data_IF_662427481447
#
_entry.id   IF_662427481447
#
_cell.length_a   1.000
_cell.length_b   1.000
_cell.length_c   1.000
_cell.angle_alpha   90.00
_cell.angle_beta   90.00
_cell.angle_gamma   90.00
#
_symmetry.space_group_name_H-M   'P 1'
#
loop_
_entity.id
_entity.type
_entity.pdbx_description
1 polymer ?
#
# COMPACT_ATOMS: atom_id res chain seq x y z
N UNK A 1 4.92 -9.68 13.70
CA UNK A 1 4.36 -8.72 12.80
C UNK A 1 4.18 -9.79 11.59
N UNK A 2 3.11 -9.43 11.06
CA UNK A 2 2.56 -9.80 10.00
C UNK A 2 2.34 -8.26 8.50
N UNK A 3 3.62 -8.48 7.72
CA UNK A 3 3.45 -7.86 6.89
C UNK A 3 2.72 -8.61 5.79
N UNK A 4 1.55 -7.98 5.72
CA UNK A 4 -0.09 -8.03 4.33
C UNK A 4 0.39 -7.71 2.99
N UNK A 5 0.63 -8.27 2.25
CA UNK A 5 1.38 -7.60 0.59
C UNK A 5 0.19 -6.95 0.25
N UNK A 6 0.35 -5.43 -0.06
CA UNK A 6 -0.77 -4.45 -1.05
C UNK A 6 -0.65 -5.07 -2.55
N UNK A 7 -2.00 -5.00 -2.63
CA UNK A 7 -1.92 -5.61 -4.48
C UNK A 7 -2.29 -4.25 -5.04
N UNK A 8 -0.79 -3.93 -5.29
CA UNK A 8 -0.64 -2.72 -6.21
C UNK A 8 -0.04 -3.08 -7.86
N UNK A 9 0.42 -2.26 -8.21
CA UNK A 9 0.54 -2.71 -9.94
C UNK A 9 2.89 -3.17 -10.08
N UNK A 10 2.84 -3.87 -11.02
CA UNK A 10 3.91 -4.47 -11.42
C UNK A 10 5.07 -3.81 -10.79
N UNK A 11 5.14 -2.44 -11.55
CA UNK A 11 6.19 -1.39 -11.21
C UNK A 11 6.37 -0.78 -9.40
N UNK A 12 5.16 -1.26 -8.98
CA UNK A 12 4.97 -0.59 -7.39
C UNK A 12 4.98 -1.62 -7.02
N UNK A 13 5.74 -2.02 -5.62
CA UNK A 13 5.44 -2.87 -4.59
C UNK A 13 4.91 -2.23 -3.68
N UNK A 14 3.71 -3.24 -2.67
CA UNK A 14 3.51 -2.42 -1.50
C UNK A 14 2.90 -3.71 -0.58
N UNK A 15 3.67 -3.30 1.00
CA UNK A 15 3.45 -4.05 2.35
C UNK A 15 2.81 -3.19 2.74
N UNK A 16 1.73 -3.61 3.83
CA UNK A 16 0.58 -2.86 5.23
C UNK A 16 1.17 -3.58 6.41
N UNK A 17 1.53 -3.63 7.14
CA UNK A 17 2.01 -3.73 8.61
C UNK A 17 1.19 -2.78 9.99
N UNK A 18 -0.13 -3.21 10.48
CA UNK A 18 -0.33 -3.51 11.10
C UNK A 18 -0.03 -3.41 13.07
N UNK A 19 0.36 -2.84 13.18
CA UNK A 19 0.35 -2.38 14.93
C UNK A 19 -0.85 -1.33 15.90
N UNK A 20 -0.58 -1.88 17.37
CA UNK A 20 -1.68 -1.39 17.79
C UNK A 20 -2.16 0.17 17.88
N UNK A 21 -1.48 0.69 17.48
CA UNK A 21 -2.01 2.17 17.44
C UNK A 21 -1.52 2.76 15.67
N UNK A 22 -0.90 2.10 14.73
CA UNK A 22 -0.41 2.64 13.49
C UNK A 22 -0.33 1.54 12.54
N UNK A 23 -0.77 1.93 11.30
CA UNK A 23 -0.76 1.36 10.34
C UNK A 23 0.35 1.60 9.40
N UNK A 24 1.70 0.91 8.73
CA UNK A 24 2.67 1.36 8.62
C UNK A 24 2.78 0.73 7.12
N UNK A 25 2.71 1.50 6.18
CA UNK A 25 2.61 1.25 4.73
C UNK A 25 4.37 1.18 3.94
N UNK A 26 4.86 0.56 3.69
CA UNK A 26 5.99 -0.04 2.56
C UNK A 26 5.71 0.25 1.26
N UNK A 27 6.32 0.90 0.68
CA UNK A 27 6.24 0.88 -1.10
C UNK A 27 7.27 0.85 -1.49
N UNK A 28 7.72 -0.04 -2.75
CA UNK A 28 9.09 -0.06 -3.53
C UNK A 28 8.85 -0.35 -4.79
N UNK A 29 9.45 0.69 -5.41
CA UNK A 29 9.10 0.89 -6.87
C UNK A 29 8.75 1.92 -7.24
N UNK A 30 8.04 2.59 -8.68
CA UNK A 30 7.89 3.54 -8.98
C UNK A 30 6.46 4.01 -9.14
N UNK A 31 6.26 5.15 -8.22
CA UNK A 31 4.88 5.84 -8.10
C UNK A 31 4.76 6.96 -9.47
N UNK A 32 4.12 6.49 -10.41
CA UNK A 32 4.01 7.12 -11.51
C UNK A 32 2.05 7.16 -11.96
N UNK A 33 1.74 8.30 -13.15
CA UNK A 33 0.33 8.37 -12.98
C UNK A 33 -0.19 7.46 -13.48
N UNK A 34 0.29 5.90 -13.92
CA UNK A 34 -0.40 5.03 -13.97
C UNK A 34 -0.69 4.07 -12.57
N UNK A 35 0.36 4.16 -12.19
CA UNK A 35 0.20 3.50 -10.74
C UNK A 35 -0.61 3.94 -9.70
N UNK A 36 -0.55 5.69 -9.69
CA UNK A 36 -1.53 6.20 -8.83
C UNK A 36 -2.68 6.16 -8.63
N UNK A 37 -3.53 5.84 -9.72
CA UNK A 37 -5.14 5.64 -9.56
C UNK A 37 -5.19 4.43 -8.85
N UNK A 38 -3.98 3.10 -8.75
CA UNK A 38 -4.51 1.89 -8.29
C UNK A 38 -3.91 2.14 -6.47
N UNK A 39 -2.94 2.81 -6.62
CA UNK A 39 -2.64 3.15 -5.16
C UNK A 39 -3.60 4.03 -4.31
N UNK A 40 -3.62 4.90 -4.61
CA UNK A 40 -4.77 5.46 -3.95
C UNK A 40 -5.99 4.77 -3.77
N UNK A 41 -6.46 4.03 -4.35
CA UNK A 41 -7.27 3.02 -4.33
C UNK A 41 -7.01 2.18 -3.54
N UNK A 42 -6.25 1.45 -3.56
CA UNK A 42 -5.52 0.54 -2.34
C UNK A 42 -5.23 1.31 -1.07
N UNK A 43 -4.76 2.29 -0.80
CA UNK A 43 -4.46 2.75 0.35
C UNK A 43 -5.46 3.52 1.20
N UNK A 44 -6.46 4.27 0.63
CA UNK A 44 -7.62 4.63 1.11
C UNK A 44 -8.73 3.44 1.65
N UNK A 45 -8.50 2.58 0.89
CA UNK A 45 -9.36 1.19 1.26
C UNK A 45 -8.78 0.94 3.20
N UNK A 46 -7.66 0.94 2.71
CA UNK A 46 -6.96 0.11 4.15
C UNK A 46 -6.90 1.21 5.69
N UNK A 47 -7.20 3.05 5.18
CA UNK A 47 -6.70 3.72 5.76
C UNK A 47 -8.70 4.07 6.90
N UNK A 48 -9.47 3.61 5.57
CA UNK A 48 -10.72 3.64 6.23
C UNK A 48 -11.22 2.70 7.05
N UNK A 49 -10.47 1.14 7.22
CA UNK A 49 -10.63 0.20 8.20
C UNK A 49 -10.61 0.29 9.30
#
# INVERSE_FOLDING_TARGET
MIAEQLNLTVSLRGAREVRDNVQLFRLTGLLDAFSEPTFRKVLSSKIDE
#
